data_IF_776549855224
#
_entry.id   IF_776549855224
#
_cell.length_a   1.000
_cell.length_b   1.000
_cell.length_c   1.000
_cell.angle_alpha   90.00
_cell.angle_beta   90.00
_cell.angle_gamma   90.00
#
_symmetry.space_group_name_H-M   'P 1'
#
loop_
_entity.id
_entity.type
_entity.pdbx_description
1 polymer ?
#
# COMPACT_ATOMS: atom_id res chain seq x y z
N UNK A 1 5.55 13.72 52.96
CA UNK A 1 5.63 12.92 52.23
C UNK A 1 4.38 13.47 51.22
N UNK A 2 4.15 13.36 49.67
CA UNK A 2 5.15 12.88 48.28
C UNK A 2 5.86 13.08 47.48
N UNK A 3 7.21 13.41 47.03
CA UNK A 3 7.93 13.85 46.10
C UNK A 3 7.93 13.23 44.88
N UNK A 4 7.89 12.39 45.05
CA UNK A 4 8.32 11.02 44.22
C UNK A 4 7.15 10.94 43.07
N UNK A 5 5.77 11.11 43.08
CA UNK A 5 4.35 11.15 41.67
C UNK A 5 4.86 11.86 41.07
N UNK A 6 5.50 13.16 40.90
CA UNK A 6 5.72 13.62 40.01
C UNK A 6 6.55 13.54 38.63
N UNK A 7 7.73 12.57 38.16
CA UNK A 7 8.16 11.93 37.45
C UNK A 7 7.56 11.13 36.40
N UNK A 8 6.52 10.41 37.09
CA UNK A 8 5.55 9.52 36.64
C UNK A 8 4.49 9.90 35.64
N UNK A 9 4.23 11.03 36.15
CA UNK A 9 2.58 12.31 36.13
C UNK A 9 3.23 12.42 34.34
N UNK A 10 5.11 13.26 34.16
CA UNK A 10 5.52 13.58 33.11
C UNK A 10 5.96 12.87 32.16
N UNK A 11 5.92 11.39 32.52
CA UNK A 11 6.51 10.13 31.55
C UNK A 11 4.93 10.04 30.65
N UNK A 12 4.10 10.04 31.49
CA UNK A 12 2.64 9.40 30.88
C UNK A 12 2.10 10.37 29.20
N UNK A 13 2.45 11.49 29.84
CA UNK A 13 1.88 12.60 28.80
C UNK A 13 2.03 12.06 27.39
N UNK A 14 3.38 11.84 26.91
CA UNK A 14 3.64 11.73 25.34
C UNK A 14 3.26 10.33 24.60
N UNK A 15 2.45 9.25 25.61
CA UNK A 15 2.02 7.94 25.33
C UNK A 15 0.52 7.81 25.01
N UNK A 16 -0.04 9.17 25.10
CA UNK A 16 -1.61 9.40 24.86
C UNK A 16 -1.58 10.30 23.29
N UNK A 17 -0.67 10.67 22.95
CA UNK A 17 -0.46 11.85 21.51
C UNK A 17 -0.57 10.58 20.34
N UNK A 18 -0.07 9.23 20.61
CA UNK A 18 0.17 8.83 19.34
C UNK A 18 -1.10 7.67 18.74
N UNK A 19 -2.20 7.97 19.33
CA UNK A 19 -3.47 7.77 18.73
C UNK A 19 -4.45 8.32 17.86
N UNK A 20 -3.47 9.31 17.28
CA UNK A 20 -4.04 10.24 16.14
C UNK A 20 -4.06 9.71 15.10
N UNK A 21 -3.39 8.18 14.47
CA UNK A 21 -2.99 8.06 13.57
C UNK A 21 -4.73 7.54 12.68
N UNK A 22 -5.55 8.33 12.07
CA UNK A 22 -6.84 8.31 11.73
C UNK A 22 -7.12 6.61 11.29
N UNK A 23 -8.05 5.74 12.07
CA UNK A 23 -8.10 4.29 11.46
C UNK A 23 -9.55 4.55 10.33
N UNK A 24 -9.09 3.74 8.95
CA UNK A 24 -9.60 3.99 7.58
C UNK A 24 -11.10 3.81 8.18
N UNK A 25 -12.17 4.67 6.81
CA UNK A 25 -13.42 4.77 7.28
C UNK A 25 -13.73 3.22 6.79
N UNK A 26 -13.11 2.47 5.75
CA UNK A 26 -13.91 1.27 5.33
C UNK A 26 -12.86 0.92 5.31
N UNK A 27 -12.18 -0.56 6.31
CA UNK A 27 -11.33 -1.09 7.40
C UNK A 27 -11.03 -2.30 5.75
N UNK A 28 -12.21 -2.70 5.57
CA UNK A 28 -11.89 -4.06 4.27
C UNK A 28 -11.62 -3.68 3.30
N UNK A 29 -11.70 -2.76 2.76
CA UNK A 29 -11.27 -2.04 1.19
C UNK A 29 -10.03 -1.52 1.73
N UNK A 30 -9.48 -0.98 2.58
CA UNK A 30 -8.10 -0.69 3.03
C UNK A 30 -6.83 -1.58 3.04
N UNK A 31 -8.03 -2.96 3.88
CA UNK A 31 -6.76 -3.83 3.82
C UNK A 31 -6.62 -4.66 2.13
N UNK A 32 -8.04 -4.93 1.85
CA UNK A 32 -7.78 -5.50 0.36
C UNK A 32 -7.07 -4.50 -0.29
N UNK A 33 -6.45 -3.29 -0.96
CA UNK A 33 -5.73 -2.40 -1.19
C UNK A 33 -4.43 -2.77 -0.90
N UNK A 34 -3.92 -3.13 0.47
CA UNK A 34 -3.07 -3.04 1.45
C UNK A 34 -2.50 -4.21 0.79
N UNK A 35 -3.13 -5.56 0.84
CA UNK A 35 -2.86 -6.93 0.75
C UNK A 35 -2.43 -7.26 -0.89
N UNK A 36 -3.60 -6.37 -1.67
CA UNK A 36 -3.36 -6.49 -3.35
C UNK A 36 -2.30 -5.53 -3.87
N UNK A 37 -1.58 -4.47 -3.56
CA UNK A 37 -0.77 -3.93 -3.85
C UNK A 37 0.67 -4.54 -3.36
N UNK A 38 0.57 -5.49 -2.24
CA UNK A 38 1.77 -6.02 -2.01
C UNK A 38 2.06 -6.97 -2.92
N UNK A 39 0.53 -7.85 -3.20
CA UNK A 39 0.84 -8.78 -4.35
C UNK A 39 1.43 -8.85 -5.48
N UNK A 40 0.77 -7.48 -6.23
CA UNK A 40 1.19 -7.00 -7.72
C UNK A 40 2.50 -6.29 -7.79
N UNK A 41 3.00 -6.03 -6.32
CA UNK A 41 4.71 -5.45 -6.42
C UNK A 41 4.95 -6.79 -6.57
N UNK A 42 5.02 -7.63 -5.83
CA UNK A 42 5.87 -8.80 -5.59
C UNK A 42 5.47 -9.76 -7.14
N UNK A 43 4.75 -9.80 -7.68
CA UNK A 43 4.19 -10.18 -9.61
C UNK A 43 4.92 -9.31 -10.17
N UNK A 44 4.95 -7.98 -10.21
CA UNK A 44 5.99 -7.13 -10.97
C UNK A 44 7.20 -7.56 -10.83
N UNK A 45 8.00 -7.31 -9.42
CA UNK A 45 9.74 -7.56 -9.61
C UNK A 45 9.40 -9.54 -9.93
N UNK A 46 8.72 -10.20 -9.66
CA UNK A 46 9.30 -11.62 -10.63
C UNK A 46 9.08 -11.46 -11.93
N UNK A 47 8.38 -10.67 -12.44
CA UNK A 47 8.49 -10.56 -14.02
C UNK A 47 9.43 -9.89 -14.37
N UNK A 48 9.92 -8.60 -13.79
CA UNK A 48 11.37 -8.26 -13.81
C UNK A 48 12.44 -9.40 -13.85
N UNK A 49 12.67 -9.91 -12.86
CA UNK A 49 13.54 -10.91 -12.76
C UNK A 49 13.49 -11.92 -13.49
N UNK A 50 12.48 -12.65 -13.80
CA UNK A 50 12.44 -13.81 -14.59
C UNK A 50 12.75 -13.52 -16.04
N UNK A 51 12.62 -12.03 -16.58
CA UNK A 51 12.45 -11.75 -18.13
C UNK A 51 10.68 -11.09 -18.46
N UNK A 52 10.39 -10.25 -19.12
CA UNK A 52 9.72 -10.19 -19.74
C UNK A 52 9.62 -9.37 -21.03
N UNK A 53 8.47 -9.80 -21.81
CA UNK A 53 8.70 -9.80 -23.26
C UNK A 53 8.27 -8.41 -23.73
N UNK A 54 7.25 -7.60 -22.93
CA UNK A 54 6.70 -6.36 -22.84
C UNK A 54 6.76 -5.00 -21.93
N UNK A 55 7.82 -4.92 -22.70
CA UNK A 55 8.31 -3.40 -21.68
C UNK A 55 7.14 -2.12 -21.69
N UNK A 56 6.31 -2.05 -22.53
CA UNK A 56 4.89 -1.02 -22.40
C UNK A 56 4.45 -1.70 -21.92
N UNK A 57 3.77 -3.03 -21.41
CA UNK A 57 2.97 -3.59 -20.69
C UNK A 57 2.88 -2.88 -19.15
N UNK A 58 4.56 -3.99 -19.17
CA UNK A 58 5.09 -3.83 -17.85
C UNK A 58 5.28 -2.46 -17.00
N UNK A 59 5.29 -0.94 -18.30
CA UNK A 59 5.64 0.15 -17.38
C UNK A 59 4.50 0.80 -17.61
N UNK A 60 3.43 -0.07 -18.23
CA UNK A 60 1.78 0.50 -17.90
C UNK A 60 0.98 0.18 -16.03
N UNK A 61 1.91 -0.98 -16.22
CA UNK A 61 1.27 -2.01 -14.82
C UNK A 61 2.15 -1.08 -13.48
N UNK A 62 3.66 -0.58 -13.52
CA UNK A 62 4.18 0.14 -12.64
C UNK A 62 3.91 1.71 -12.43
N UNK A 63 3.14 2.14 -13.64
CA UNK A 63 2.66 3.30 -13.61
C UNK A 63 1.12 3.44 -12.95
N UNK A 64 0.40 2.01 -12.93
CA UNK A 64 -0.92 1.96 -12.22
C UNK A 64 -0.86 1.86 -10.80
N UNK A 65 0.61 0.65 -10.41
CA UNK A 65 0.57 0.81 -8.98
C UNK A 65 0.98 1.73 -8.26
N UNK A 66 1.71 2.58 -8.91
CA UNK A 66 2.44 3.71 -8.68
C UNK A 66 0.89 4.89 -8.32
N UNK A 67 -0.01 5.08 -8.95
CA UNK A 67 -1.30 6.00 -8.96
C UNK A 67 -2.11 4.85 -7.78
N UNK A 68 -1.94 3.59 -7.46
CA UNK A 68 -2.60 2.78 -6.45
C UNK A 68 -2.34 2.77 -5.40
N UNK A 69 -1.03 3.23 -5.32
CA UNK A 69 -0.63 3.80 -3.73
C UNK A 69 -0.35 5.30 -3.57
N UNK A 70 -0.42 5.81 -4.63
CA UNK A 70 -1.47 7.71 -3.91
C UNK A 70 -2.29 7.32 -3.48
N UNK A 71 -2.84 6.35 -4.45
CA UNK A 71 -4.59 6.53 -3.88
C UNK A 71 -5.18 5.61 -2.79
N UNK A 72 -4.40 4.88 -1.62
CA UNK A 72 -4.07 4.03 -0.90
C UNK A 72 -3.88 4.90 0.46
N UNK A 73 -3.14 5.95 0.00
CA UNK A 73 -2.60 7.16 0.82
C UNK A 73 -3.75 8.12 1.21
N UNK A 74 -4.76 8.46 0.29
CA UNK A 74 -5.69 9.54 0.44
C UNK A 74 -6.84 8.56 0.60
N UNK A 75 -7.02 7.19 1.32
CA UNK A 75 -8.27 6.29 1.53
C UNK A 75 -9.25 6.19 0.51
N UNK A 76 -8.95 6.37 -0.85
CA UNK A 76 -9.56 5.98 -2.11
C UNK A 76 -9.38 4.91 -1.95
N UNK A 77 -9.64 3.74 -1.43
CA UNK A 77 -9.39 2.35 -1.52
C UNK A 77 -9.96 2.10 -2.56
N UNK A 78 -11.30 1.71 -2.98
CA UNK A 78 -12.32 1.13 -4.03
C UNK A 78 -10.81 1.37 -5.58
N UNK A 79 -10.59 2.95 -5.86
CA UNK A 79 -9.70 3.28 -6.68
C UNK A 79 -8.60 2.49 -6.87
N UNK A 80 -8.30 2.50 -6.06
CA UNK A 80 -7.14 1.80 -5.16
C UNK A 80 -6.80 0.36 -5.87
N UNK A 81 -8.10 -0.89 -5.32
CA UNK A 81 -8.39 -1.69 -5.45
C UNK A 81 -8.37 -2.05 -7.11
N UNK A 82 -8.98 -1.22 -7.81
CA UNK A 82 -9.19 -1.14 -9.51
C UNK A 82 -7.96 -1.34 -9.80
N UNK A 83 -7.12 -0.38 -9.80
CA UNK A 83 -5.58 0.09 -10.50
C UNK A 83 -5.14 -1.02 -10.08
N UNK A 84 -5.01 -1.98 -8.80
CA UNK A 84 -4.10 -2.82 -8.77
C UNK A 84 -4.45 -3.72 -9.59
N UNK A 85 -6.08 -4.24 -9.84
CA UNK A 85 -6.61 -5.08 -10.50
C UNK A 85 -5.85 -5.45 -11.87
N UNK A 86 -5.77 -3.69 -12.60
CA UNK A 86 -5.49 -3.39 -13.75
C UNK A 86 -3.79 -3.96 -14.30
N UNK A 87 -3.28 -3.66 -12.98
CA UNK A 87 -1.73 -3.26 -13.21
C UNK A 87 -1.25 -4.58 -13.30
N UNK A 88 -2.25 -5.86 -12.35
CA UNK A 88 -1.99 -7.62 -12.49
C UNK A 88 -2.04 -7.72 -13.75
N UNK A 89 -3.04 -7.26 -14.05
CA UNK A 89 -3.83 -7.57 -15.87
C UNK A 89 -2.41 -7.50 -16.53
N UNK A 90 -2.05 -6.24 -16.70
CA UNK A 90 -1.07 -5.53 -17.41
C UNK A 90 0.97 -6.45 -17.31
N UNK A 91 1.03 -7.11 -16.18
CA UNK A 91 2.07 -7.90 -15.69
C UNK A 91 1.81 -8.98 -16.13
N UNK A 92 0.66 -9.54 -16.01
CA UNK A 92 0.19 -10.76 -17.00
C UNK A 92 0.47 -10.49 -18.86
N UNK A 93 0.12 -9.73 -18.78
CA UNK A 93 0.04 -9.27 -20.11
C UNK A 93 1.82 -9.06 -20.72
N UNK A 94 2.71 -8.67 -19.86
CA UNK A 94 4.16 -8.25 -20.26
C UNK A 94 4.90 -9.50 -20.02
N UNK A 95 4.25 -10.51 -19.74
CA UNK A 95 4.68 -11.90 -19.88
C UNK A 95 4.84 -12.68 -21.17
N UNK A 96 3.83 -12.22 -21.71
CA UNK A 96 3.07 -13.43 -22.76
C UNK A 96 3.87 -12.57 -24.18
N UNK A 97 4.13 -13.14 -24.63
CA UNK A 97 4.82 -13.12 -25.75
C UNK A 97 3.82 -12.54 -27.20
N UNK A 98 4.22 -11.55 -27.70
CA UNK A 98 3.34 -10.70 -28.90
C UNK A 98 3.84 -10.96 -30.38
#
# INVERSE_FOLDING_TARGET
>A
MPRKSLPLLALALPLLLSACAGAPTHPNEAHECASGLRTAYAELEQARAHGFQGTVEWTKAAGLLTAAKVQQQFGKYPNCINKVQRARYYIHQAQVPH
#
